data_IF_363691817511
#
_entry.id   IF_363691817511
#
_cell.length_a   1.000
_cell.length_b   1.000
_cell.length_c   1.000
_cell.angle_alpha   90.00
_cell.angle_beta   90.00
_cell.angle_gamma   90.00
#
_symmetry.space_group_name_H-M   'P 1'
#
loop_
_entity.id
_entity.type
_entity.pdbx_description
1 polymer ?
#
# COMPACT_ATOMS: atom_id res chain seq x y z
N UNK A 1 -0.75 11.42 15.65
CA UNK A 1 -0.91 10.97 16.78
C UNK A 1 -2.99 10.40 15.62
N UNK A 2 -2.49 9.10 16.33
CA UNK A 2 -3.14 8.26 15.26
C UNK A 2 -4.25 8.03 16.22
N UNK A 3 -5.73 8.91 15.66
CA UNK A 3 -6.68 8.48 15.60
C UNK A 3 -7.92 7.31 15.36
N UNK A 4 -8.48 6.22 16.33
CA UNK A 4 -8.55 5.10 16.66
C UNK A 4 -10.57 5.42 16.83
N UNK A 5 -11.13 5.06 15.74
CA UNK A 5 -11.99 4.85 15.74
C UNK A 5 -12.94 3.53 15.78
N UNK A 6 -14.18 3.53 17.18
CA UNK A 6 -14.61 2.73 17.86
C UNK A 6 -15.39 1.97 16.91
N UNK A 7 -15.58 0.79 16.77
CA UNK A 7 -16.55 -0.03 15.42
C UNK A 7 -17.75 -0.21 16.35
N UNK A 8 -18.71 0.94 15.67
CA UNK A 8 -20.17 0.28 16.36
C UNK A 8 -20.88 -0.64 15.40
N UNK A 9 -21.20 -2.17 16.19
CA UNK A 9 -21.51 -3.16 15.57
C UNK A 9 -23.26 -2.30 15.03
N UNK A 10 -23.94 -2.64 14.29
CA UNK A 10 -25.49 -2.33 13.74
C UNK A 10 -25.86 -3.55 13.93
N UNK A 11 -27.26 -3.61 14.74
CA UNK A 11 -28.18 -4.71 14.92
C UNK A 11 -29.36 -4.76 14.17
N UNK A 12 -29.48 -5.66 13.31
CA UNK A 12 -30.82 -5.54 12.51
C UNK A 12 -31.89 -6.26 13.51
N UNK A 13 -32.78 -5.32 13.84
CA UNK A 13 -34.59 -6.40 13.54
C UNK A 13 -35.24 -5.44 14.57
N UNK A 14 -36.51 -5.35 14.19
CA UNK A 14 -37.30 -5.62 15.36
C UNK A 14 -38.14 -3.96 15.30
N UNK A 15 -39.13 -3.93 14.52
CA UNK A 15 -40.36 -2.90 14.61
C UNK A 15 -41.22 -3.65 15.99
N UNK A 16 -41.42 -2.31 17.03
CA UNK A 16 -42.93 -2.56 18.23
C UNK A 16 -43.18 -1.53 18.50
N UNK A 17 -44.41 -1.65 18.14
CA UNK A 17 -45.36 0.06 18.46
C UNK A 17 -46.03 -0.19 19.68
N UNK A 18 -46.10 0.99 20.38
CA UNK A 18 -47.01 1.29 21.30
C UNK A 18 -46.43 2.16 22.40
N UNK A 19 -47.02 3.07 22.53
CA UNK A 19 -48.45 4.03 22.66
C UNK A 19 -48.17 5.10 22.71
N UNK A 20 -49.84 5.62 22.05
CA UNK A 20 -50.29 7.00 22.65
C UNK A 20 -50.26 7.44 24.07
N UNK A 21 -49.51 8.54 24.47
CA UNK A 21 -50.32 9.04 25.64
C UNK A 21 -50.84 10.58 25.34
N UNK A 22 -51.98 10.97 25.39
CA UNK A 22 -52.76 11.92 25.11
C UNK A 22 -52.41 13.18 26.23
N UNK A 23 -52.01 13.82 26.09
CA UNK A 23 -52.19 15.01 27.55
C UNK A 23 -53.32 15.80 26.76
N UNK A 24 -54.16 15.32 26.80
CA UNK A 24 -55.44 16.29 27.11
C UNK A 24 -56.03 17.23 28.56
N UNK A 25 -55.01 18.21 28.33
CA UNK A 25 -55.87 19.02 29.47
C UNK A 25 -54.59 20.24 29.60
N UNK A 26 -55.30 21.42 29.63
CA UNK A 26 -56.17 21.72 29.81
C UNK A 26 -55.90 24.04 29.11
N UNK A 27 -56.52 24.12 28.62
CA UNK A 27 -56.87 25.88 28.01
C UNK A 27 -57.75 25.79 27.18
N UNK A 28 -58.95 26.55 28.40
CA UNK A 28 -60.13 27.15 28.05
C UNK A 28 -60.00 28.26 28.96
N UNK A 29 -59.07 29.17 29.43
CA UNK A 29 -59.98 30.73 29.68
C UNK A 29 -58.71 31.55 28.59
N UNK A 30 -59.85 32.04 28.11
CA UNK A 30 -58.48 33.71 27.28
C UNK A 30 -58.19 34.36 27.79
N UNK A 31 -56.86 34.85 27.95
CA UNK A 31 -56.36 35.72 28.22
C UNK A 31 -55.71 36.42 27.42
N UNK A 32 -55.44 38.21 27.13
CA UNK A 32 -54.87 39.14 26.55
C UNK A 32 -53.18 38.88 26.36
N UNK A 33 -52.94 38.88 24.87
CA UNK A 33 -51.45 39.07 24.42
C UNK A 33 -50.86 40.07 25.22
N UNK A 34 -49.83 40.20 25.94
CA UNK A 34 -48.74 40.72 25.03
C UNK A 34 -47.51 39.58 24.91
N UNK A 35 -46.58 40.14 24.42
CA UNK A 35 -45.11 40.05 24.34
C UNK A 35 -44.59 38.59 23.73
N UNK A 36 -44.64 38.59 22.50
CA UNK A 36 -44.13 37.71 20.87
C UNK A 36 -42.45 38.27 20.97
N UNK A 37 -41.53 38.31 21.54
CA UNK A 37 -40.52 38.46 21.78
C UNK A 37 -39.13 37.82 22.11
N UNK A 38 -39.60 36.90 22.96
CA UNK A 38 -39.09 35.22 23.63
C UNK A 38 -38.79 34.21 22.27
N UNK A 39 -39.84 33.87 21.28
CA UNK A 39 -40.00 33.25 20.61
C UNK A 39 -39.29 32.84 19.57
N UNK A 40 -38.88 33.89 19.10
CA UNK A 40 -38.07 34.76 17.58
C UNK A 40 -36.48 34.16 17.98
N UNK A 41 -35.97 34.74 18.99
CA UNK A 41 -34.61 34.72 19.12
C UNK A 41 -34.35 33.29 19.58
N UNK A 42 -35.06 32.08 19.99
CA UNK A 42 -34.34 30.83 20.23
C UNK A 42 -34.56 30.06 18.90
N UNK A 43 -35.49 30.39 18.00
CA UNK A 43 -35.68 29.72 16.53
C UNK A 43 -34.42 30.00 15.93
N UNK A 44 -34.33 31.59 16.35
CA UNK A 44 -32.85 32.16 15.21
C UNK A 44 -31.59 31.33 15.70
N UNK A 45 -31.59 31.26 16.75
CA UNK A 45 -30.12 30.41 17.88
C UNK A 45 -30.35 29.28 16.93
N UNK A 46 -31.93 28.44 16.71
CA UNK A 46 -31.85 27.24 16.30
C UNK A 46 -31.35 26.57 14.80
N UNK A 47 -32.05 27.66 14.13
CA UNK A 47 -31.36 27.58 12.64
C UNK A 47 -30.44 27.92 12.49
N UNK A 48 -29.48 29.28 13.19
CA UNK A 48 -27.58 29.43 12.86
C UNK A 48 -27.22 28.20 13.71
N UNK A 49 -27.37 27.41 14.56
CA UNK A 49 -26.37 26.29 14.73
C UNK A 49 -27.30 25.02 13.71
N UNK A 50 -27.69 24.82 13.42
CA UNK A 50 -28.32 23.98 12.09
C UNK A 50 -27.26 24.45 10.74
N UNK A 51 -27.49 25.26 10.84
CA UNK A 51 -26.66 26.05 9.65
C UNK A 51 -24.95 25.36 9.96
N UNK A 52 -24.10 25.77 11.10
CA UNK A 52 -23.44 25.88 11.93
C UNK A 52 -23.03 24.11 11.88
N UNK A 53 -24.01 23.20 11.65
CA UNK A 53 -23.75 21.78 11.53
C UNK A 53 -23.65 20.99 10.35
N UNK A 54 -24.78 21.82 9.31
CA UNK A 54 -24.57 21.46 8.54
C UNK A 54 -22.80 21.90 7.61
N UNK A 55 -22.35 22.54 8.22
CA UNK A 55 -20.99 23.44 7.34
C UNK A 55 -20.45 22.66 7.75
N UNK A 56 -20.06 22.32 9.38
CA UNK A 56 -19.07 20.93 9.87
C UNK A 56 -19.43 19.93 9.06
N UNK A 57 -20.18 19.33 8.75
CA UNK A 57 -20.48 18.16 8.36
C UNK A 57 -20.03 17.95 6.77
N UNK A 58 -20.22 19.06 5.86
CA UNK A 58 -19.42 19.64 4.39
C UNK A 58 -18.00 19.36 4.67
N UNK A 59 -17.54 20.35 6.02
CA UNK A 59 -16.12 20.14 5.91
C UNK A 59 -15.49 19.06 6.15
N UNK A 60 -16.07 18.40 7.27
CA UNK A 60 -15.54 16.85 7.36
C UNK A 60 -15.68 15.79 6.34
N UNK A 61 -16.72 15.90 5.04
CA UNK A 61 -16.53 15.27 4.59
C UNK A 61 -15.53 15.62 3.49
N UNK A 62 -15.31 16.96 3.33
CA UNK A 62 -14.06 17.32 2.50
C UNK A 62 -13.08 16.60 2.95
N UNK A 63 -12.85 17.14 4.02
CA UNK A 63 -11.88 16.04 4.64
C UNK A 63 -11.39 15.12 4.68
N UNK A 64 -12.50 13.94 4.67
CA UNK A 64 -12.09 12.48 4.87
C UNK A 64 -11.67 12.04 3.20
N UNK A 65 -12.31 12.68 2.59
CA UNK A 65 -12.35 12.93 0.66
C UNK A 65 -11.32 12.86 0.07
N UNK A 66 -10.49 14.06 1.59
CA UNK A 66 -8.86 14.51 0.47
C UNK A 66 -7.83 12.86 1.89
N UNK A 67 -8.00 12.55 2.89
CA UNK A 67 -7.54 11.81 3.57
C UNK A 67 -7.80 10.82 2.94
N UNK A 68 -8.97 10.03 2.34
CA UNK A 68 -8.82 8.67 1.67
C UNK A 68 -8.15 8.89 0.70
N UNK A 69 -7.76 9.59 -0.79
CA UNK A 69 -7.24 10.08 -1.57
C UNK A 69 -5.77 9.89 -1.57
N UNK A 70 -5.11 10.75 -0.40
CA UNK A 70 -3.90 10.84 0.03
C UNK A 70 -3.30 9.03 0.25
N UNK A 71 -4.14 8.47 0.68
CA UNK A 71 -3.72 7.31 1.92
C UNK A 71 -4.16 6.47 0.43
N UNK A 72 -4.83 6.63 -0.85
CA UNK A 72 -4.83 5.70 -2.46
C UNK A 72 -3.45 5.74 -2.49
N UNK A 73 -3.16 7.13 -2.65
CA UNK A 73 -1.87 7.74 -3.46
C UNK A 73 -0.53 7.09 -3.08
N UNK A 74 -0.76 6.98 -1.94
CA UNK A 74 0.57 6.90 -0.82
C UNK A 74 0.28 5.40 -0.92
N UNK A 75 -0.57 4.56 -0.85
CA UNK A 75 -0.03 3.10 -1.30
C UNK A 75 0.07 2.49 -2.03
N UNK A 76 -0.34 2.79 -3.66
CA UNK A 76 -0.11 2.90 -5.08
C UNK A 76 1.11 3.42 -4.89
N UNK A 77 1.72 4.10 -4.64
CA UNK A 77 3.18 4.66 -4.93
C UNK A 77 4.56 3.78 -3.62
N UNK A 78 3.82 3.20 -3.00
CA UNK A 78 4.07 1.82 -2.30
C UNK A 78 4.37 0.90 -2.77
N UNK A 79 3.46 0.41 -3.21
CA UNK A 79 3.00 -0.77 -4.00
C UNK A 79 3.75 -0.77 -5.35
N UNK A 80 3.68 0.41 -6.34
CA UNK A 80 4.64 0.37 -7.62
C UNK A 80 6.30 0.42 -6.45
N UNK A 81 6.91 0.78 -5.45
CA UNK A 81 8.19 0.28 -5.27
C UNK A 81 8.55 -0.55 -4.81
N UNK A 82 7.57 -1.30 -4.43
CA UNK A 82 7.48 -2.50 -3.96
C UNK A 82 8.15 -3.58 -5.24
N UNK A 83 7.24 -3.29 -5.98
CA UNK A 83 7.00 -4.27 -7.45
C UNK A 83 8.47 -4.63 -7.98
N UNK A 84 8.41 -2.59 -8.02
CA UNK A 84 10.22 -2.29 -8.51
C UNK A 84 11.56 -3.27 -7.95
N UNK A 85 11.31 -3.07 -6.74
CA UNK A 85 12.18 -4.03 -5.93
C UNK A 85 12.55 -5.35 -6.33
N UNK A 86 11.24 -6.25 -6.16
CA UNK A 86 10.92 -7.65 -6.84
C UNK A 86 11.65 -7.63 -7.90
N UNK A 87 10.65 -7.19 -8.92
CA UNK A 87 11.71 -7.17 -10.64
C UNK A 87 13.14 -7.47 -10.49
N UNK A 88 13.55 -6.20 -10.00
CA UNK A 88 14.96 -5.79 -9.69
C UNK A 88 15.71 -7.39 -9.01
N UNK A 89 15.23 -7.67 -8.00
CA UNK A 89 16.06 -8.58 -7.39
C UNK A 89 15.69 -10.27 -8.30
N UNK A 90 14.43 -9.84 -9.22
CA UNK A 90 14.53 -11.54 -9.75
C UNK A 90 15.07 -11.41 -11.09
N UNK A 91 15.81 -9.99 -11.57
CA UNK A 91 16.63 -9.70 -13.20
C UNK A 91 18.11 -9.82 -12.34
N UNK A 92 18.39 -9.71 -11.00
CA UNK A 92 19.94 -9.95 -10.55
C UNK A 92 19.50 -11.26 -10.10
N UNK A 93 18.96 -11.87 -9.68
CA UNK A 93 18.94 -13.47 -9.30
C UNK A 93 18.69 -13.92 -10.43
N UNK A 94 18.32 -14.05 -11.42
CA UNK A 94 18.40 -14.58 -12.76
C UNK A 94 19.99 -14.50 -13.86
N UNK A 95 20.62 -13.00 -13.11
CA UNK A 95 22.55 -12.91 -13.86
C UNK A 95 23.16 -13.56 -12.90
N UNK A 96 23.29 -13.82 -11.79
CA UNK A 96 24.22 -14.50 -10.86
C UNK A 96 23.89 -16.19 -11.54
N UNK A 97 22.76 -16.40 -11.06
CA UNK A 97 22.55 -17.79 -12.57
C UNK A 97 23.21 -18.18 -13.08
N UNK A 98 23.22 -17.53 -14.26
CA UNK A 98 23.40 -17.55 -15.62
C UNK A 98 25.09 -17.52 -15.48
N UNK A 99 25.56 -16.38 -14.64
CA UNK A 99 27.06 -16.15 -14.73
C UNK A 99 27.74 -17.70 -13.80
N UNK A 100 26.96 -18.18 -12.89
CA UNK A 100 27.25 -19.43 -12.06
C UNK A 100 27.12 -20.67 -12.95
N UNK A 101 26.60 -20.75 -14.13
CA UNK A 101 26.86 -21.76 -15.19
C UNK A 101 27.19 -21.56 -16.09
N UNK A 102 27.85 -20.01 -16.32
CA UNK A 102 29.08 -19.92 -17.21
C UNK A 102 30.12 -20.12 -16.43
N UNK A 103 30.11 -20.20 -15.52
CA UNK A 103 32.06 -20.29 -14.34
C UNK A 103 32.22 -21.46 -14.73
N UNK A 104 30.97 -22.58 -14.05
CA UNK A 104 30.93 -24.18 -14.69
C UNK A 104 31.00 -24.64 -15.78
N UNK A 105 31.00 -23.99 -16.74
CA UNK A 105 30.63 -24.30 -17.71
C UNK A 105 32.84 -24.03 -18.21
N UNK A 106 33.33 -22.58 -18.03
CA UNK A 106 34.59 -22.50 -18.36
C UNK A 106 35.67 -23.29 -17.06
N UNK A 107 35.55 -23.58 -16.15
CA UNK A 107 35.84 -24.85 -15.35
C UNK A 107 36.08 -25.43 -15.64
N UNK A 108 35.22 -26.53 -16.22
CA UNK A 108 35.25 -27.70 -17.26
C UNK A 108 36.27 -27.90 -18.33
N UNK A 109 36.01 -26.83 -19.32
CA UNK A 109 36.59 -26.37 -20.28
C UNK A 109 38.49 -26.14 -19.28
N UNK A 110 38.50 -25.46 -18.57
CA UNK A 110 39.96 -25.13 -17.84
C UNK A 110 40.89 -26.83 -17.31
N UNK A 111 39.73 -27.40 -16.58
CA UNK A 111 40.13 -28.79 -16.43
C UNK A 111 40.82 -29.57 -18.00
N UNK A 112 39.77 -30.10 -18.87
CA UNK A 112 39.92 -30.62 -20.37
C UNK A 112 41.52 -29.93 -20.49
N UNK A 113 41.55 -28.66 -20.48
CA UNK A 113 42.80 -28.31 -21.17
C UNK A 113 44.35 -28.32 -20.18
N UNK A 114 44.05 -28.57 -18.96
CA UNK A 114 44.56 -28.86 -17.85
C UNK A 114 45.51 -30.44 -18.57
N UNK A 115 44.36 -31.66 -18.51
CA UNK A 115 44.67 -32.36 -18.97
C UNK A 115 45.59 -32.67 -20.64
N UNK A 116 45.13 -31.95 -21.53
CA UNK A 116 46.14 -31.53 -22.72
C UNK A 116 47.51 -30.92 -22.30
N UNK A 117 47.58 -29.85 -21.61
CA UNK A 117 48.73 -29.38 -21.96
C UNK A 117 49.54 -30.47 -20.58
N UNK A 118 49.10 -31.09 -20.03
CA UNK A 118 50.36 -32.30 -19.25
C UNK A 118 50.45 -33.07 -20.34
N UNK A 119 49.44 -33.73 -21.17
CA UNK A 119 50.04 -34.43 -22.44
C UNK A 119 51.41 -34.34 -23.08
N UNK A 120 51.18 -32.83 -23.58
CA UNK A 120 52.21 -32.04 -24.17
C UNK A 120 53.62 -32.13 -23.39
N UNK A 121 53.25 -31.53 -21.84
CA UNK A 121 54.52 -31.00 -21.17
C UNK A 121 55.51 -32.77 -21.12
N UNK A 122 54.63 -33.72 -21.48
CA UNK A 122 55.23 -34.98 -20.56
C UNK A 122 56.48 -35.60 -22.11
N UNK A 123 55.54 -34.86 -23.17
CA UNK A 123 56.27 -35.25 -24.75
C UNK A 123 57.47 -34.71 -24.75
N UNK A 124 58.52 -35.42 -25.43
CA UNK A 124 60.01 -34.75 -26.22
C UNK A 124 59.89 -33.69 -26.77
N UNK A 125 60.98 -32.43 -26.21
CA UNK A 125 60.96 -31.25 -27.16
C UNK A 125 61.03 -31.56 -28.33
N UNK A 126 62.02 -32.69 -28.79
CA UNK A 126 61.79 -32.57 -30.24
C UNK A 126 60.90 -32.83 -30.78
N UNK A 127 60.13 -33.96 -30.46
CA UNK A 127 58.87 -34.24 -31.24
C UNK A 127 58.04 -32.57 -30.77
N UNK A 128 57.78 -32.38 -29.95
CA UNK A 128 56.73 -30.93 -29.61
C UNK A 128 57.13 -29.97 -30.83
N UNK A 129 58.74 -29.56 -31.10
CA UNK A 129 59.51 -28.44 -32.61
C UNK A 129 59.11 -29.38 -33.94
N UNK A 130 59.09 -30.67 -33.74
CA UNK A 130 59.53 -31.19 -35.35
C UNK A 130 57.69 -31.54 -35.78
N UNK A 131 56.98 -31.65 -34.82
CA UNK A 131 55.17 -32.04 -35.65
C UNK A 131 54.32 -30.61 -35.46
N UNK A 132 54.72 -29.96 -34.18
CA UNK A 132 53.86 -28.94 -33.67
C UNK A 132 54.23 -27.88 -33.77
N UNK A 133 55.82 -27.27 -33.99
CA UNK A 133 56.35 -25.79 -34.13
C UNK A 133 56.65 -25.21 -32.51
N UNK A 134 56.42 -26.32 -31.57
CA UNK A 134 56.50 -25.20 -30.24
C UNK A 134 57.95 -25.92 -29.61
N UNK A 135 58.50 -24.21 -29.04
CA UNK A 135 59.74 -24.29 -28.50
C UNK A 135 58.89 -24.51 -26.50
N UNK A 136 59.29 -25.02 -25.91
CA UNK A 136 58.89 -25.08 -24.67
C UNK A 136 60.27 -24.38 -23.74
N UNK A 137 60.29 -23.74 -23.77
CA UNK A 137 60.92 -22.46 -22.86
C UNK A 137 61.52 -23.40 -21.17
N UNK A 138 62.38 -23.49 -20.87
CA UNK A 138 63.17 -24.13 -20.00
C UNK A 138 62.94 -23.20 -18.76
#
# INVERSE_FOLDING_TARGET
MILKIPSLAVSPSGNVMLEVNNHKDLLKSRTSSPDVSMSTDSQTETLKLEDEINQVLQALRVSQDAEYELAEELLFAQKKTFTSIWTKRDALLSAVLSRVDQIKREMRKLEDMEEVANGFGRTCKDILKEHFGLEVGG
#
